data_IF_576476442678
#
_entry.id   IF_576476442678
#
_cell.length_a   1.000
_cell.length_b   1.000
_cell.length_c   1.000
_cell.angle_alpha   90.00
_cell.angle_beta   90.00
_cell.angle_gamma   90.00
#
_symmetry.space_group_name_H-M   'P 1'
#
loop_
_entity.id
_entity.type
_entity.pdbx_description
1 polymer ?
#
# COMPACT_ATOMS: atom_id res chain seq x y z
N UNK A 1 8.93 -17.33 -35.80
CA UNK A 1 9.23 -16.48 -36.00
C UNK A 1 8.88 -15.39 -34.93
N UNK A 2 9.70 -14.14 -34.45
CA UNK A 2 9.63 -14.16 -33.01
C UNK A 2 9.24 -12.63 -32.75
N UNK A 3 9.30 -12.64 -31.42
CA UNK A 3 8.84 -11.19 -30.58
C UNK A 3 9.51 -9.96 -31.59
N UNK A 4 8.95 -9.20 -32.20
CA UNK A 4 9.64 -7.63 -32.96
C UNK A 4 9.73 -6.66 -32.07
N UNK A 5 10.33 -6.12 -31.12
CA UNK A 5 10.69 -4.97 -30.49
C UNK A 5 10.61 -3.50 -31.64
N UNK A 6 9.39 -3.57 -32.04
CA UNK A 6 9.50 -1.98 -32.65
C UNK A 6 10.48 -0.83 -31.70
N UNK A 7 11.53 -0.55 -31.97
CA UNK A 7 11.63 0.90 -31.74
C UNK A 7 12.16 1.88 -32.52
N UNK A 8 11.39 3.24 -32.08
CA UNK A 8 11.14 4.00 -32.95
C UNK A 8 12.37 4.93 -32.57
N UNK A 9 12.03 6.60 -33.33
CA UNK A 9 13.46 7.20 -32.67
C UNK A 9 12.51 8.23 -32.72
N UNK A 10 13.59 9.63 -31.42
CA UNK A 10 12.38 10.08 -30.78
C UNK A 10 12.30 11.74 -31.32
N UNK A 11 11.08 11.93 -31.23
CA UNK A 11 9.97 13.14 -31.78
C UNK A 11 10.08 14.24 -30.75
N UNK A 12 10.41 15.39 -30.91
CA UNK A 12 9.91 16.42 -30.06
C UNK A 12 8.77 16.26 -29.48
N UNK A 13 7.96 16.77 -28.45
CA UNK A 13 6.19 16.89 -28.23
C UNK A 13 5.34 15.95 -28.62
N UNK A 14 4.34 15.39 -27.57
CA UNK A 14 3.66 14.24 -27.92
C UNK A 14 3.96 13.12 -27.64
N UNK A 15 4.27 12.42 -27.45
CA UNK A 15 4.84 10.86 -26.87
C UNK A 15 3.49 10.05 -26.28
N UNK A 16 3.25 11.16 -25.51
CA UNK A 16 2.00 9.94 -24.96
C UNK A 16 0.50 9.84 -25.96
N UNK A 17 0.36 11.32 -26.70
CA UNK A 17 -0.66 11.10 -27.62
C UNK A 17 -0.58 10.42 -28.61
N UNK A 18 0.88 10.30 -28.97
CA UNK A 18 1.36 9.23 -30.34
C UNK A 18 1.24 7.76 -29.54
N UNK A 19 1.38 7.27 -28.24
CA UNK A 19 1.00 6.21 -27.78
C UNK A 19 -0.26 6.00 -27.87
N UNK A 20 -0.91 6.89 -27.51
CA UNK A 20 -2.42 6.81 -27.20
C UNK A 20 -3.02 6.51 -28.70
N UNK A 21 -2.58 7.12 -29.53
CA UNK A 21 -3.01 7.19 -30.90
C UNK A 21 -3.19 5.68 -31.29
N UNK A 22 -1.57 5.13 -30.95
CA UNK A 22 -1.23 3.90 -31.82
C UNK A 22 -2.08 2.85 -31.25
N UNK A 23 -2.19 2.82 -29.91
CA UNK A 23 -3.05 2.02 -28.92
C UNK A 23 -4.30 1.74 -29.78
N UNK A 24 -5.11 3.33 -29.46
CA UNK A 24 -6.66 3.26 -30.46
C UNK A 24 -6.79 2.70 -31.56
N UNK A 25 -5.66 2.70 -32.46
CA UNK A 25 -5.47 2.02 -33.59
C UNK A 25 -5.17 0.79 -33.89
N UNK A 26 -4.74 0.19 -32.67
CA UNK A 26 -4.43 -1.42 -32.40
C UNK A 26 -5.93 -1.47 -31.58
N UNK A 27 -6.99 -1.00 -31.42
CA UNK A 27 -8.42 -1.32 -31.07
C UNK A 27 -8.10 -1.41 -29.40
N UNK A 28 -6.83 -0.58 -28.76
CA UNK A 28 -6.83 -0.78 -27.15
C UNK A 28 -7.13 1.02 -26.61
N UNK A 29 -7.18 0.94 -25.28
CA UNK A 29 -7.25 1.92 -24.36
C UNK A 29 -5.35 2.08 -23.77
N UNK A 30 -5.30 2.99 -23.80
CA UNK A 30 -3.60 3.19 -22.82
C UNK A 30 -3.95 4.29 -21.82
N UNK A 31 -3.51 3.51 -20.58
CA UNK A 31 -3.00 3.57 -19.11
C UNK A 31 -2.04 4.57 -18.85
N UNK A 32 -1.02 5.11 -19.73
CA UNK A 32 -0.29 5.56 -19.09
C UNK A 32 0.68 4.27 -19.43
N UNK A 33 0.91 3.39 -19.32
CA UNK A 33 1.78 2.45 -19.18
C UNK A 33 1.92 1.47 -20.26
N UNK A 34 0.17 0.86 -20.53
CA UNK A 34 0.08 -0.26 -21.14
C UNK A 34 -1.27 0.25 -22.25
N UNK A 35 -0.81 -0.35 -23.56
CA UNK A 35 -1.69 -0.72 -24.37
C UNK A 35 -2.60 -2.00 -24.27
N UNK A 36 -4.01 -1.73 -23.80
CA UNK A 36 -4.50 -3.36 -23.39
C UNK A 36 -6.19 -3.01 -23.95
N UNK A 37 -6.67 -3.96 -24.64
CA UNK A 37 -8.23 -4.44 -25.08
C UNK A 37 -9.13 -3.92 -24.46
N UNK A 38 -9.94 -3.14 -24.39
CA UNK A 38 -10.83 -2.45 -23.63
C UNK A 38 -12.09 -3.82 -23.25
N UNK A 39 -12.59 -4.70 -23.87
CA UNK A 39 -13.69 -5.75 -23.71
C UNK A 39 -12.50 -6.58 -23.02
N UNK A 40 -11.48 -7.21 -22.94
CA UNK A 40 -11.00 -8.38 -22.83
C UNK A 40 -9.85 -8.30 -21.84
N UNK A 41 -9.38 -7.10 -21.36
CA UNK A 41 -8.50 -6.22 -20.47
C UNK A 41 -6.89 -6.97 -20.94
N UNK A 42 -6.66 -7.87 -21.88
CA UNK A 42 -5.62 -8.35 -22.26
C UNK A 42 -4.60 -7.15 -22.60
N UNK A 43 -3.56 -7.23 -22.36
CA UNK A 43 -1.98 -6.75 -22.99
C UNK A 43 -2.03 -6.75 -24.45
N UNK A 44 -1.96 -5.62 -25.55
CA UNK A 44 -1.42 -5.32 -26.55
C UNK A 44 0.03 -5.24 -26.39
N UNK A 45 0.43 -4.24 -25.55
CA UNK A 45 1.96 -3.31 -25.80
C UNK A 45 2.20 -3.14 -24.54
N UNK A 46 3.42 -2.58 -24.44
CA UNK A 46 3.65 -1.81 -22.79
C UNK A 46 4.52 -0.64 -23.75
N UNK A 47 4.31 0.77 -23.18
CA UNK A 47 5.18 1.76 -24.10
C UNK A 47 5.12 2.83 -22.53
N UNK A 48 6.25 3.08 -22.23
CA UNK A 48 6.20 3.83 -21.13
C UNK A 48 7.24 5.02 -21.75
N UNK A 49 6.86 6.16 -21.19
CA UNK A 49 7.14 7.90 -21.62
C UNK A 49 7.97 7.93 -20.53
N UNK A 50 9.28 8.04 -20.42
CA UNK A 50 10.15 8.48 -19.14
C UNK A 50 10.56 9.61 -19.14
N UNK A 51 10.44 10.47 -17.72
CA UNK A 51 10.93 11.60 -17.66
C UNK A 51 12.06 12.05 -18.25
N UNK A 52 13.18 11.14 -18.74
CA UNK A 52 14.21 11.54 -18.58
C UNK A 52 15.42 10.08 -18.22
N UNK A 53 15.19 9.26 -18.30
CA UNK A 53 16.10 7.71 -18.36
C UNK A 53 15.32 6.17 -18.78
N UNK A 54 15.87 5.13 -19.22
CA UNK A 54 15.61 3.69 -19.44
C UNK A 54 15.16 3.36 -18.69
N UNK A 55 14.22 2.14 -18.70
CA UNK A 55 14.11 0.72 -18.04
C UNK A 55 14.52 -0.13 -19.39
N UNK A 56 15.57 -1.07 -18.60
CA UNK A 56 15.91 -2.36 -18.92
C UNK A 56 16.01 -3.01 -18.13
N UNK A 57 16.25 -4.10 -18.16
CA UNK A 57 16.07 -5.59 -17.58
C UNK A 57 17.45 -5.96 -16.73
N UNK A 58 18.74 -6.10 -17.42
CA UNK A 58 20.01 -5.63 -17.10
C UNK A 58 21.01 -5.14 -17.64
N UNK A 59 20.69 -3.57 -17.89
CA UNK A 59 21.71 -2.86 -18.33
C UNK A 59 22.32 -1.14 -17.02
N UNK A 60 23.62 -1.58 -16.69
CA UNK A 60 24.32 -0.95 -15.64
C UNK A 60 24.63 0.67 -16.14
N UNK A 61 24.58 0.74 -17.36
CA UNK A 61 25.38 2.45 -18.39
C UNK A 61 24.87 2.21 -19.89
N UNK A 62 24.15 3.37 -19.70
CA UNK A 62 24.48 3.91 -20.58
C UNK A 62 22.93 5.50 -21.07
N UNK A 63 23.96 6.80 -20.85
CA UNK A 63 23.07 7.64 -20.34
C UNK A 63 21.81 8.01 -21.97
N UNK A 64 21.07 8.00 -21.07
CA UNK A 64 19.51 8.81 -22.04
C UNK A 64 19.45 9.74 -21.74
N UNK A 65 19.86 10.95 -22.01
CA UNK A 65 19.74 12.50 -21.87
C UNK A 65 17.72 12.70 -22.34
N UNK A 66 17.48 13.70 -21.45
CA UNK A 66 16.12 14.48 -22.01
C UNK A 66 16.01 14.70 -23.43
N UNK A 67 14.88 13.57 -24.11
CA UNK A 67 14.35 13.42 -25.38
C UNK A 67 15.06 12.20 -26.54
N UNK A 68 15.23 11.23 -25.15
CA UNK A 68 15.30 9.98 -25.78
C UNK A 68 14.27 8.79 -25.38
N UNK A 69 14.04 8.00 -26.39
CA UNK A 69 12.75 7.20 -26.29
C UNK A 69 13.57 5.80 -25.21
N UNK A 70 12.16 5.26 -24.62
CA UNK A 70 11.95 4.29 -24.24
C UNK A 70 11.04 2.75 -25.01
N UNK A 71 11.73 2.20 -25.06
CA UNK A 71 11.38 0.90 -25.77
C UNK A 71 9.68 0.46 -25.75
N UNK A 72 8.52 0.45 -27.25
CA UNK A 72 7.99 -0.25 -26.88
C UNK A 72 8.05 -1.77 -27.24
N UNK A 73 7.37 -2.36 -26.46
CA UNK A 73 7.24 -4.06 -26.30
C UNK A 73 6.21 -4.65 -27.11
N UNK A 74 5.60 -4.76 -28.40
CA UNK A 74 4.87 -4.88 -28.71
C UNK A 74 4.91 -6.44 -29.39
N UNK A 75 3.30 -7.03 -29.58
CA UNK A 75 3.05 -8.36 -30.22
C UNK A 75 2.51 -8.11 -31.33
N UNK A 76 3.20 -8.39 -32.50
CA UNK A 76 2.76 -7.96 -33.78
C UNK A 76 2.42 -9.61 -34.23
N UNK A 77 1.36 -10.23 -33.95
CA UNK A 77 0.79 -11.83 -34.88
C UNK A 77 -0.33 -12.16 -34.31
N UNK A 78 -1.37 -11.89 -35.27
CA UNK A 78 -2.63 -13.08 -35.18
C UNK A 78 -2.42 -14.31 -34.92
N UNK A 79 -2.80 -14.72 -33.56
CA UNK A 79 -3.02 -16.28 -33.35
C UNK A 79 -3.20 -16.03 -31.65
N UNK A 80 -3.81 -16.80 -30.81
CA UNK A 80 -4.17 -17.32 -29.60
C UNK A 80 -3.36 -17.67 -28.99
N UNK A 81 -2.45 -18.47 -29.74
CA UNK A 81 -1.31 -19.46 -28.77
C UNK A 81 -0.12 -18.80 -28.49
N UNK A 82 -0.36 -17.48 -29.24
CA UNK A 82 1.23 -15.94 -29.05
C UNK A 82 0.74 -15.35 -27.90
N UNK A 83 -0.53 -14.76 -28.08
CA UNK A 83 -0.85 -13.71 -27.09
C UNK A 83 -0.72 -14.77 -25.34
N UNK A 84 -1.38 -15.79 -25.46
CA UNK A 84 -1.40 -16.54 -24.23
C UNK A 84 -0.01 -16.48 -23.85
N UNK A 85 1.21 -16.87 -24.52
CA UNK A 85 2.27 -16.55 -24.12
C UNK A 85 2.71 -15.19 -24.10
N UNK A 86 2.53 -13.98 -24.18
CA UNK A 86 3.01 -13.06 -24.22
C UNK A 86 2.04 -12.48 -22.75
N UNK A 87 0.85 -12.67 -22.60
CA UNK A 87 0.03 -12.92 -21.17
C UNK A 87 0.92 -13.22 -20.28
N UNK A 88 1.38 -14.21 -20.21
CA UNK A 88 2.26 -14.78 -19.22
C UNK A 88 3.25 -14.30 -19.34
N UNK A 89 3.94 -14.11 -20.26
CA UNK A 89 5.50 -13.95 -19.89
C UNK A 89 5.37 -11.75 -19.45
N UNK A 90 4.73 -10.99 -19.92
CA UNK A 90 4.39 -9.97 -19.20
C UNK A 90 3.62 -9.88 -17.82
N UNK A 91 3.30 -11.04 -17.33
CA UNK A 91 2.71 -11.10 -15.85
C UNK A 91 3.78 -11.38 -15.61
N UNK A 92 4.82 -12.54 -15.76
CA UNK A 92 5.58 -13.16 -15.19
C UNK A 92 7.08 -11.89 -14.95
N UNK A 93 7.47 -11.52 -15.82
CA UNK A 93 8.64 -10.76 -16.16
C UNK A 93 8.18 -8.80 -15.96
N UNK A 94 7.44 -8.25 -16.27
CA UNK A 94 6.85 -7.26 -16.40
C UNK A 94 5.84 -6.95 -15.23
N UNK A 95 5.63 -7.79 -14.63
CA UNK A 95 4.01 -8.05 -13.18
C UNK A 95 3.43 -7.18 -13.75
N UNK A 96 2.77 -7.38 -15.12
CA UNK A 96 1.35 -6.84 -15.61
C UNK A 96 0.45 -7.93 -14.62
N UNK A 97 -0.75 -7.24 -14.86
CA UNK A 97 -2.19 -6.88 -13.98
C UNK A 97 -3.06 -6.41 -14.65
N UNK A 98 -3.88 -7.54 -15.06
CA UNK A 98 -5.57 -7.01 -16.15
C UNK A 98 -6.35 -6.22 -15.61
N UNK A 99 -7.00 -5.27 -15.78
CA UNK A 99 -7.61 -4.57 -14.71
C UNK A 99 -8.81 -5.16 -13.82
N UNK A 100 -9.60 -6.75 -14.60
CA UNK A 100 -10.04 -7.32 -13.66
C UNK A 100 -9.01 -7.89 -12.57
N UNK A 101 -8.05 -8.50 -12.46
CA UNK A 101 -6.83 -9.03 -11.60
C UNK A 101 -6.28 -7.54 -10.73
N UNK A 102 -6.79 -6.26 -10.97
CA UNK A 102 -6.11 -5.66 -9.80
C UNK A 102 -6.99 -5.42 -9.38
N UNK A 103 -8.51 -4.93 -10.07
CA UNK A 103 -9.72 -5.40 -9.11
C UNK A 103 -9.77 -5.89 -8.07
N UNK A 104 -9.76 -7.19 -8.35
CA UNK A 104 -9.44 -8.73 -7.44
C UNK A 104 -8.35 -8.40 -6.35
N UNK A 105 -7.61 -8.22 -6.65
CA UNK A 105 -6.03 -7.81 -5.73
C UNK A 105 -6.49 -6.77 -4.54
N UNK A 106 -7.03 -5.54 -5.72
CA UNK A 106 -7.29 -4.09 -4.62
C UNK A 106 -8.38 -4.90 -3.38
N UNK A 107 -9.88 -5.28 -3.88
CA UNK A 107 -10.80 -5.93 -3.33
C UNK A 107 -10.34 -6.87 -1.76
N UNK A 108 -9.22 -7.87 -2.52
CA UNK A 108 -8.80 -8.96 -1.11
C UNK A 108 -7.64 -7.74 -0.21
N UNK A 109 -7.20 -6.91 -0.96
CA UNK A 109 -6.20 -5.90 0.05
C UNK A 109 -7.08 -5.29 0.76
N UNK A 110 -8.57 -4.66 0.06
CA UNK A 110 -9.30 -4.07 1.72
C UNK A 110 -10.14 -5.13 2.32
N UNK A 111 -10.33 -6.43 1.91
CA UNK A 111 -11.17 -6.73 3.06
C UNK A 111 -9.92 -7.78 4.47
N UNK A 112 -8.76 -7.82 3.63
CA UNK A 112 -7.56 -8.07 4.83
C UNK A 112 -7.77 -7.10 5.65
N UNK A 113 -7.36 -5.36 5.29
CA UNK A 113 -7.19 -4.23 6.35
C UNK A 113 -8.71 -4.68 7.51
N UNK A 114 -9.80 -4.81 6.19
CA UNK A 114 -10.93 -4.61 7.35
C UNK A 114 -11.02 -5.68 8.48
N UNK A 115 -10.25 -7.05 8.30
CA UNK A 115 -10.18 -8.28 8.83
C UNK A 115 -9.25 -7.78 10.22
N UNK A 116 -8.11 -7.27 9.83
CA UNK A 116 -7.67 -6.90 10.75
C UNK A 116 -7.96 -5.50 11.69
N UNK A 117 -8.43 -4.59 10.86
CA UNK A 117 -9.05 -3.25 11.91
C UNK A 117 -10.35 -4.04 12.93
N UNK A 118 -11.08 -5.09 12.26
CA UNK A 118 -11.84 -6.15 13.29
C UNK A 118 -11.30 -6.58 14.33
N UNK A 119 -9.98 -7.81 13.73
CA UNK A 119 -9.13 -8.03 14.70
C UNK A 119 -8.60 -7.01 15.59
N UNK A 120 -7.80 -6.51 15.78
CA UNK A 120 -7.70 -5.12 16.67
C UNK A 120 -8.82 -4.50 17.41
N UNK A 121 -10.04 -4.36 16.50
CA UNK A 121 -11.32 -3.84 17.77
C UNK A 121 -11.25 -5.11 18.90
N UNK A 122 -11.37 -6.32 18.65
CA UNK A 122 -11.93 -8.00 19.08
C UNK A 122 -10.89 -7.50 20.33
N UNK A 123 -9.50 -7.54 20.07
CA UNK A 123 -8.38 -7.49 20.65
C UNK A 123 -8.12 -6.29 22.18
N UNK A 124 -9.24 -5.07 21.67
CA UNK A 124 -9.42 -4.24 22.71
C UNK A 124 -9.77 -4.48 23.18
N UNK A 125 -11.28 -4.96 22.83
CA UNK A 125 -12.76 -4.68 23.74
C UNK A 125 -12.56 -5.46 24.67
N UNK A 126 -11.24 -7.10 24.28
CA UNK A 126 -11.37 -8.32 25.27
C UNK A 126 -10.22 -7.60 26.42
N UNK A 127 -9.33 -6.86 26.39
CA UNK A 127 -8.35 -6.04 26.64
C UNK A 127 -8.85 -5.33 28.24
N UNK A 128 -9.90 -4.21 27.73
CA UNK A 128 -10.80 -3.18 28.09
C UNK A 128 -11.66 -4.50 29.31
N UNK A 129 -12.18 -5.66 28.75
CA UNK A 129 -13.11 -6.60 29.59
C UNK A 129 -12.44 -6.95 30.90
N UNK A 130 -11.11 -7.22 30.32
CA UNK A 130 -9.69 -7.58 31.55
C UNK A 130 -9.85 -6.67 32.39
N UNK A 131 -9.46 -5.53 31.95
CA UNK A 131 -9.27 -4.34 32.82
C UNK A 131 -10.22 -4.05 33.92
N UNK A 132 -11.67 -3.90 33.49
CA UNK A 132 -12.95 -3.83 34.10
C UNK A 132 -13.20 -5.11 34.69
N UNK A 133 -12.67 -5.91 34.86
CA UNK A 133 -12.93 -6.96 35.37
C UNK A 133 -11.79 -7.45 37.05
N UNK A 134 -10.61 -6.61 36.40
CA UNK A 134 -9.64 -7.29 37.26
C UNK A 134 -9.85 -5.60 38.40
N UNK A 135 -10.90 -4.60 38.42
CA UNK A 135 -11.00 -3.45 39.37
C UNK A 135 -10.30 -2.28 39.85
N UNK A 136 -10.88 -1.85 40.54
CA UNK A 136 -10.00 -0.79 41.19
C UNK A 136 -8.71 -0.90 41.79
N UNK A 137 -7.62 0.08 41.58
CA UNK A 137 -6.36 -0.41 41.83
C UNK A 137 -5.32 -1.14 40.52
N UNK A 138 -6.94 -1.79 39.76
CA UNK A 138 -5.40 -2.41 38.79
C UNK A 138 -4.48 -1.25 38.22
N UNK A 139 -3.31 -2.03 38.00
CA UNK A 139 -2.02 -1.31 36.97
C UNK A 139 -2.31 -1.01 35.46
N UNK A 140 -2.51 -0.20 34.73
CA UNK A 140 -2.90 0.33 33.53
C UNK A 140 -2.18 1.25 32.74
N UNK A 141 -1.86 0.58 31.14
CA UNK A 141 -0.92 1.36 30.39
C UNK A 141 -2.02 1.57 28.96
N UNK A 142 -1.23 2.89 28.66
CA UNK A 142 -1.72 3.54 27.46
C UNK A 142 -0.82 4.09 26.64
N UNK A 143 -0.46 3.46 25.41
CA UNK A 143 0.75 4.54 24.59
C UNK A 143 -0.43 5.32 23.63
N UNK A 144 0.66 6.08 23.51
CA UNK A 144 -0.04 7.37 22.68
C UNK A 144 1.09 8.30 22.40
N UNK A 145 1.25 8.71 20.78
CA UNK A 145 2.13 9.20 20.20
C UNK A 145 3.31 8.95 20.98
N UNK A 146 3.40 7.22 21.19
CA UNK A 146 5.42 7.21 21.46
C UNK A 146 5.53 7.25 22.87
N UNK A 147 4.67 7.89 23.69
CA UNK A 147 4.50 7.95 24.87
C UNK A 147 3.61 6.61 25.60
N UNK A 148 4.52 6.39 27.02
CA UNK A 148 3.94 4.94 27.53
C UNK A 148 3.19 6.09 28.59
N UNK A 149 1.74 6.30 28.64
CA UNK A 149 1.31 6.78 30.19
C UNK A 149 1.04 5.43 31.16
N UNK A 150 1.34 5.67 31.94
CA UNK A 150 1.26 4.54 33.15
C UNK A 150 0.43 5.05 34.95
N UNK A 151 -0.55 4.45 34.75
CA UNK A 151 -1.56 4.84 36.04
C UNK A 151 -2.19 3.28 36.42
N UNK A 152 -2.88 3.92 37.77
CA UNK A 152 -4.13 2.99 38.54
C UNK A 152 -5.28 3.30 38.17
N UNK A 153 -6.16 2.57 38.71
CA UNK A 153 -7.80 2.84 38.08
C UNK A 153 -8.16 2.55 39.13
N UNK A 154 -8.96 4.20 39.48
CA UNK A 154 -9.06 4.71 40.60
C UNK A 154 -10.97 4.60 40.30
N UNK A 155 -11.88 4.20 39.52
CA UNK A 155 -13.26 3.59 39.73
C UNK A 155 -13.45 3.58 38.32
N UNK A 156 -14.68 2.62 38.42
CA UNK A 156 -15.12 2.26 36.97
C UNK A 156 -16.29 2.93 37.00
N UNK A 157 -17.50 3.34 36.07
CA UNK A 157 -18.51 3.94 36.15
C UNK A 157 -18.85 4.24 34.58
N UNK A 158 -20.55 3.68 34.15
CA UNK A 158 -20.60 4.16 32.70
C UNK A 158 -19.91 3.95 31.66
N UNK A 159 -19.45 2.55 31.71
CA UNK A 159 -18.12 2.00 30.94
C UNK A 159 -17.11 2.73 30.74
N UNK A 160 -17.31 3.72 31.93
CA UNK A 160 -15.62 4.60 31.56
C UNK A 160 -14.78 3.75 32.57
N UNK A 161 -13.35 4.22 32.71
CA UNK A 161 -12.60 4.19 33.89
C UNK A 161 -11.71 5.73 33.75
N UNK A 162 -11.81 5.55 35.83
CA UNK A 162 -11.09 6.77 35.96
C UNK A 162 -9.59 5.80 36.00
N UNK A 163 -9.09 6.99 35.51
CA UNK A 163 -7.16 6.40 36.15
C UNK A 163 -6.53 7.25 36.50
N UNK A 164 -5.55 7.41 37.42
CA UNK A 164 -4.63 8.36 38.40
C UNK A 164 -3.86 8.09 37.18
N UNK A 165 -2.65 8.89 36.36
CA UNK A 165 -1.71 8.75 35.28
C UNK A 165 -0.64 8.63 36.05
N UNK A 166 0.33 8.26 36.90
CA UNK A 166 1.23 8.55 37.58
C UNK A 166 3.01 8.84 37.11
N UNK A 167 2.77 8.03 35.85
CA UNK A 167 3.94 7.83 34.94
C UNK A 167 3.82 8.51 33.36
N UNK A 168 4.81 8.94 32.73
CA UNK A 168 4.74 8.92 31.23
C UNK A 168 6.24 8.62 30.65
N UNK A 169 6.28 7.39 30.02
CA UNK A 169 7.99 7.53 29.44
C UNK A 169 7.93 7.12 27.88
N UNK A 170 8.89 7.50 27.63
CA UNK A 170 9.07 6.99 25.91
C UNK A 170 9.01 5.66 25.76
N UNK A 171 8.48 5.40 24.68
CA UNK A 171 8.09 4.02 24.05
C UNK A 171 9.90 3.27 24.01
N UNK A 172 10.49 2.40 24.45
CA UNK A 172 11.15 1.80 24.30
C UNK A 172 12.56 2.00 25.18
N UNK A 173 12.15 3.27 25.99
CA UNK A 173 13.07 3.72 27.17
C UNK A 173 12.73 4.21 28.39
N UNK A 174 13.32 2.90 29.63
CA UNK A 174 12.03 3.45 30.67
C UNK A 174 12.56 4.71 31.90
N UNK A 175 13.71 5.37 30.96
CA UNK A 175 14.37 6.21 31.77
C UNK A 175 14.25 7.52 31.27
N UNK A 176 13.48 7.61 30.18
CA UNK A 176 13.63 9.07 29.26
C UNK A 176 11.74 9.33 29.87
N UNK A 177 11.62 10.36 31.05
CA UNK A 177 10.46 10.99 31.11
C UNK A 177 10.27 12.17 29.65
N UNK A 178 9.24 12.84 29.71
CA UNK A 178 8.82 13.69 28.61
C UNK A 178 9.15 14.88 29.93
N UNK A 179 9.89 16.15 29.31
CA UNK A 179 9.67 16.58 30.31
C UNK A 179 8.65 17.71 30.78
N UNK A 180 8.22 18.07 31.61
CA UNK A 180 7.17 18.65 32.35
C UNK A 180 5.78 17.68 32.41
N UNK A 181 6.03 16.48 32.64
CA UNK A 181 5.09 15.78 32.79
C UNK A 181 4.61 15.90 34.33
N UNK A 182 3.08 16.21 34.51
CA UNK A 182 2.80 16.59 35.84
C UNK A 182 1.54 15.13 36.07
N UNK A 183 1.64 15.14 37.18
CA UNK A 183 0.38 13.69 37.43
C UNK A 183 -0.87 14.06 36.85
N UNK A 184 -1.89 13.57 36.40
CA UNK A 184 -3.43 13.95 35.84
C UNK A 184 -3.93 12.92 36.22
N UNK A 185 -5.73 12.75 36.20
CA UNK A 185 -6.87 11.96 35.80
C UNK A 185 -7.72 12.07 34.68
N UNK A 186 -7.88 10.77 34.15
CA UNK A 186 -8.30 11.04 32.94
C UNK A 186 -9.28 9.52 33.34
N UNK A 187 -10.65 10.10 32.70
CA UNK A 187 -11.74 9.76 32.18
C UNK A 187 -11.32 8.90 30.91
N UNK A 188 -11.69 7.76 30.63
CA UNK A 188 -11.44 7.11 29.27
C UNK A 188 -12.20 5.89 29.05
N UNK A 189 -12.22 5.35 28.08
CA UNK A 189 -12.95 3.76 27.97
C UNK A 189 -11.90 2.67 28.12
N UNK A 190 -12.30 1.52 28.18
CA UNK A 190 -11.22 0.83 28.97
C UNK A 190 -10.44 0.05 27.89
N UNK A 191 -11.22 0.24 26.63
CA UNK A 191 -10.41 -0.42 25.90
C UNK A 191 -9.44 0.34 24.74
N UNK A 192 -8.81 1.67 25.54
CA UNK A 192 -8.16 2.45 25.07
C UNK A 192 -6.49 2.30 25.98
N UNK A 193 -6.36 1.25 27.33
CA UNK A 193 -5.53 1.06 28.29
C UNK A 193 -5.56 -0.68 27.95
N UNK A 194 -4.38 -1.21 28.25
CA UNK A 194 -3.73 -2.48 28.95
C UNK A 194 -3.19 -3.00 30.06
N UNK A 195 -2.98 -3.63 30.57
CA UNK A 195 -2.59 -4.06 31.48
C UNK A 195 -1.46 -3.79 31.75
N UNK A 196 -0.54 -3.39 32.31
CA UNK A 196 0.88 -3.04 32.29
C UNK A 196 1.44 -4.26 33.02
N UNK A 197 2.81 -4.78 32.44
CA UNK A 197 3.55 -5.80 32.20
C UNK A 197 4.72 -5.13 33.56
#
# INVERSE_FOLDING_TARGET
MGLQAAVFKCLWVFGQALITQYCSKSGGIYDGKWCHDPLLGQAIFNAQVGNGSLIDKNIRNSDCSAGQMTAIIAVTSEGSNELSKWNNWTKNSLKYVTASEKKEIDNQKYKNVQKKVQDEAKRKNQQGQLIVASGVGTKVCKLESGIVYAGFVERIENSKIKVSVVSATLRGSSNIRPSGFQQTITWDKPENWYSCN
#
